data_IF_574512481190
#
_entry.id   IF_574512481190
#
_cell.length_a   1.000
_cell.length_b   1.000
_cell.length_c   1.000
_cell.angle_alpha   90.00
_cell.angle_beta   90.00
_cell.angle_gamma   90.00
#
_symmetry.space_group_name_H-M   'P 1'
#
loop_
_entity.id
_entity.type
_entity.pdbx_description
1 polymer ?
#
# COMPACT_ATOMS: atom_id res chain seq x y z
N UNK A 1 -46.96 55.50 -18.87
CA UNK A 1 -46.81 54.09 -19.90
C UNK A 1 -45.38 53.63 -19.05
N UNK A 2 -44.47 54.39 -18.53
CA UNK A 2 -43.50 53.83 -17.74
C UNK A 2 -43.62 52.73 -17.21
N UNK A 3 -44.30 52.61 -16.32
CA UNK A 3 -44.69 51.80 -14.94
C UNK A 3 -44.91 50.15 -15.62
N UNK A 4 -45.76 50.06 -16.79
CA UNK A 4 -46.37 48.94 -17.57
C UNK A 4 -44.84 48.45 -17.96
N UNK A 5 -44.08 48.91 -18.51
CA UNK A 5 -42.91 48.27 -19.27
C UNK A 5 -42.10 48.07 -18.02
N UNK A 6 -41.88 48.52 -17.02
CA UNK A 6 -41.12 47.78 -15.56
C UNK A 6 -41.82 46.93 -15.40
N UNK A 7 -42.95 46.69 -14.75
CA UNK A 7 -43.48 45.25 -14.68
C UNK A 7 -43.46 44.21 -15.78
N UNK A 8 -43.61 44.71 -17.05
CA UNK A 8 -43.22 43.27 -17.84
C UNK A 8 -41.60 42.65 -17.80
N UNK A 9 -40.75 43.62 -17.54
CA UNK A 9 -39.68 43.44 -17.38
C UNK A 9 -38.96 42.81 -16.44
N UNK A 10 -39.91 42.57 -15.18
CA UNK A 10 -39.66 42.28 -14.18
C UNK A 10 -40.32 40.59 -14.29
N UNK A 11 -41.06 40.58 -14.85
CA UNK A 11 -42.30 39.30 -14.87
C UNK A 11 -41.22 38.74 -16.19
N UNK A 12 -40.83 39.11 -17.39
CA UNK A 12 -39.95 38.18 -18.25
C UNK A 12 -38.79 37.63 -17.66
N UNK A 13 -38.16 38.93 -16.83
CA UNK A 13 -36.69 38.62 -16.12
C UNK A 13 -37.11 37.24 -15.08
N UNK A 14 -37.78 37.10 -14.57
CA UNK A 14 -38.37 35.93 -13.56
C UNK A 14 -38.28 34.95 -14.32
N UNK A 15 -39.12 34.30 -15.41
CA UNK A 15 -39.34 33.44 -16.02
C UNK A 15 -38.19 33.41 -16.97
N UNK A 16 -37.43 33.97 -17.46
CA UNK A 16 -36.03 33.60 -18.14
C UNK A 16 -35.06 33.14 -16.61
N UNK A 17 -35.29 33.39 -15.80
CA UNK A 17 -34.28 33.01 -14.27
C UNK A 17 -34.91 31.32 -14.16
N UNK A 18 -36.04 31.25 -13.58
CA UNK A 18 -36.93 29.96 -13.71
C UNK A 18 -36.51 29.02 -14.45
N UNK A 19 -36.54 29.36 -15.44
CA UNK A 19 -36.56 28.54 -16.82
C UNK A 19 -34.29 28.12 -16.42
N UNK A 20 -34.38 29.05 -16.57
CA UNK A 20 -32.55 28.99 -16.41
C UNK A 20 -31.98 27.94 -15.33
N UNK A 21 -33.03 28.29 -14.20
CA UNK A 21 -32.54 27.25 -13.03
C UNK A 21 -33.00 25.68 -12.98
N UNK A 22 -34.18 25.76 -13.57
CA UNK A 22 -34.82 24.16 -14.06
C UNK A 22 -33.43 23.52 -15.20
N UNK A 23 -32.96 24.38 -16.30
CA UNK A 23 -31.80 23.86 -17.33
C UNK A 23 -30.42 23.81 -16.29
N UNK A 24 -30.42 24.87 -15.63
CA UNK A 24 -28.81 24.43 -14.67
C UNK A 24 -29.37 23.02 -13.72
N UNK A 25 -30.21 22.98 -13.15
CA UNK A 25 -30.61 21.71 -12.35
C UNK A 25 -30.68 20.13 -13.09
N UNK A 26 -31.34 20.16 -14.40
CA UNK A 26 -30.90 19.20 -15.35
C UNK A 26 -29.82 18.83 -15.67
N UNK A 27 -29.35 19.97 -15.64
CA UNK A 27 -27.51 19.71 -16.07
C UNK A 27 -26.58 19.21 -15.12
N UNK A 28 -26.88 20.13 -13.85
CA UNK A 28 -26.13 19.08 -12.84
C UNK A 28 -26.35 17.97 -12.27
N UNK A 29 -27.77 17.01 -12.41
CA UNK A 29 -28.23 16.23 -12.27
C UNK A 29 -27.30 15.07 -13.20
N UNK A 30 -27.81 15.13 -14.28
CA UNK A 30 -26.90 14.50 -15.49
C UNK A 30 -24.93 14.80 -14.74
N UNK A 31 -24.87 15.74 -14.69
CA UNK A 31 -23.13 15.66 -14.23
C UNK A 31 -23.04 14.93 -13.22
N UNK A 32 -23.72 14.93 -12.29
CA UNK A 32 -23.28 14.07 -10.87
C UNK A 32 -23.61 12.60 -11.38
N UNK A 33 -24.36 12.48 -12.21
CA UNK A 33 -24.71 10.89 -12.73
C UNK A 33 -23.24 10.23 -13.39
N UNK A 34 -22.99 11.04 -14.32
CA UNK A 34 -21.95 11.27 -15.12
C UNK A 34 -20.46 11.02 -14.39
N UNK A 35 -20.38 12.21 -13.23
CA UNK A 35 -19.14 11.99 -12.56
C UNK A 35 -19.28 10.47 -11.54
N UNK A 36 -19.80 10.18 -11.16
CA UNK A 36 -20.63 8.91 -10.02
C UNK A 36 -20.33 7.91 -11.10
N UNK A 37 -20.50 7.97 -12.36
CA UNK A 37 -20.30 6.38 -13.08
C UNK A 37 -18.72 6.49 -13.81
N UNK A 38 -18.66 7.34 -13.95
CA UNK A 38 -16.50 7.94 -14.19
C UNK A 38 -15.99 7.65 -13.02
N UNK A 39 -16.44 7.59 -11.55
CA UNK A 39 -15.53 7.50 -10.56
C UNK A 39 -15.70 5.87 -10.39
N UNK A 40 -16.84 5.07 -10.68
CA UNK A 40 -17.16 3.96 -10.41
C UNK A 40 -16.11 2.94 -12.00
N UNK A 41 -16.48 3.50 -12.81
CA UNK A 41 -15.56 3.01 -14.15
C UNK A 41 -13.89 3.02 -14.17
N UNK A 42 -13.42 4.25 -12.76
CA UNK A 42 -12.24 4.69 -12.44
C UNK A 42 -11.46 3.53 -11.33
N UNK A 43 -12.35 3.11 -10.33
CA UNK A 43 -12.45 2.02 -9.86
C UNK A 43 -12.66 0.99 -9.93
N UNK A 44 -13.17 0.42 -10.91
CA UNK A 44 -13.15 -0.87 -11.78
C UNK A 44 -12.14 -1.07 -12.33
N UNK A 45 -11.44 -0.24 -12.92
CA UNK A 45 -10.35 -0.21 -13.78
C UNK A 45 -8.44 -0.27 -12.93
N UNK A 46 -9.20 0.56 -12.12
CA UNK A 46 -7.75 0.26 -10.58
C UNK A 46 -7.93 -1.27 -10.19
N UNK A 47 -9.16 -1.70 -9.85
CA UNK A 47 -9.47 -2.83 -9.55
C UNK A 47 -8.44 -3.94 -10.61
N UNK A 48 -9.46 -3.95 -11.82
CA UNK A 48 -8.87 -4.78 -12.93
C UNK A 48 -7.02 -4.71 -13.26
N UNK A 49 -6.85 -3.68 -13.54
CA UNK A 49 -4.96 -3.41 -13.21
C UNK A 49 -4.80 -4.23 -11.79
N UNK A 50 -5.31 -3.92 -11.35
CA UNK A 50 -4.25 -4.21 -9.71
C UNK A 50 -4.58 -6.36 -9.85
N UNK A 51 -5.51 -6.92 -10.32
CA UNK A 51 -5.85 -7.76 -10.77
C UNK A 51 -4.83 -8.81 -11.69
N UNK A 52 -4.95 -8.23 -12.74
CA UNK A 52 -3.75 -8.69 -13.58
C UNK A 52 -2.26 -8.09 -13.18
N UNK A 53 -1.97 -7.50 -12.47
CA UNK A 53 -0.48 -7.29 -12.37
C UNK A 53 -0.02 -8.19 -11.11
N UNK A 54 -1.16 -8.52 -10.30
CA UNK A 54 -0.82 -10.37 -9.04
C UNK A 54 -1.09 -10.89 -9.79
N UNK A 55 -1.65 -11.30 -11.32
CA UNK A 55 -1.73 -12.38 -12.07
C UNK A 55 -0.20 -12.55 -12.41
N UNK A 56 0.48 -11.36 -13.36
CA UNK A 56 1.59 -11.33 -13.82
C UNK A 56 2.57 -11.57 -12.99
N UNK A 57 2.67 -11.34 -11.64
CA UNK A 57 3.27 -11.14 -10.57
C UNK A 57 3.30 -13.05 -10.37
N UNK A 58 2.19 -13.51 -9.75
CA UNK A 58 1.88 -15.14 -9.71
C UNK A 58 2.86 -15.78 -11.04
N UNK A 59 2.58 -15.48 -12.49
CA UNK A 59 2.92 -15.99 -13.12
C UNK A 59 4.53 -16.24 -13.19
N UNK A 60 5.40 -14.91 -13.12
CA UNK A 60 6.78 -14.75 -12.70
C UNK A 60 7.02 -15.36 -11.75
N UNK A 61 6.63 -15.65 -10.19
CA UNK A 61 7.11 -16.12 -9.31
C UNK A 61 6.65 -18.14 -9.73
N UNK A 62 6.10 -18.05 -10.22
CA UNK A 62 5.93 -19.81 -10.89
C UNK A 62 6.87 -20.31 -11.41
N UNK A 63 7.29 -19.26 -13.19
CA UNK A 63 8.52 -19.63 -13.85
C UNK A 63 9.94 -19.30 -13.28
N UNK A 64 9.85 -18.65 -12.14
CA UNK A 64 11.16 -18.29 -11.49
C UNK A 64 11.65 -19.64 -10.79
N UNK A 65 10.53 -20.27 -10.09
CA UNK A 65 10.55 -21.11 -9.15
C UNK A 65 11.01 -22.94 -10.56
N UNK A 66 10.28 -22.64 -10.71
CA UNK A 66 10.52 -23.75 -12.15
C UNK A 66 11.88 -23.90 -12.61
N UNK A 67 12.70 -22.58 -12.54
CA UNK A 67 13.97 -22.11 -13.44
C UNK A 67 14.87 -23.10 -11.97
N UNK A 68 14.47 -22.67 -11.02
CA UNK A 68 15.28 -23.43 -9.68
C UNK A 68 15.27 -24.38 -9.33
N UNK A 69 14.05 -25.32 -9.80
CA UNK A 69 13.72 -27.01 -9.84
C UNK A 69 14.50 -28.25 -9.95
N UNK A 70 15.72 -27.84 -10.95
CA UNK A 70 16.69 -28.58 -11.06
C UNK A 70 17.70 -28.72 -9.81
N UNK A 71 17.65 -26.92 -9.82
CA UNK A 71 19.08 -26.64 -8.36
C UNK A 71 19.06 -27.45 -7.13
N UNK A 72 17.62 -27.74 -7.34
CA UNK A 72 17.58 -28.40 -5.79
C UNK A 72 17.67 -29.87 -5.67
N UNK A 73 17.83 -30.46 -6.87
CA UNK A 73 18.16 -32.02 -7.36
C UNK A 73 19.92 -32.51 -7.39
N UNK A 74 20.30 -31.20 -7.08
CA UNK A 74 22.22 -31.00 -7.31
C UNK A 74 22.84 -32.06 -5.75
N UNK A 75 23.82 -32.61 -5.93
CA UNK A 75 24.69 -33.51 -4.72
C UNK A 75 25.49 -32.20 -3.96
N UNK A 76 25.06 -30.76 -4.19
CA UNK A 76 25.30 -29.76 -3.22
C UNK A 76 24.69 -29.49 -2.29
N UNK A 77 25.05 -30.10 -0.85
CA UNK A 77 24.23 -29.48 0.16
C UNK A 77 24.03 -27.41 0.43
N UNK A 78 24.88 -26.99 -0.08
CA UNK A 78 25.08 -25.19 0.32
C UNK A 78 23.83 -24.78 -0.80
N UNK A 79 24.32 -25.44 -2.25
CA UNK A 79 23.49 -25.12 -3.43
C UNK A 79 21.59 -25.26 -3.56
N UNK A 80 21.55 -26.13 -2.47
CA UNK A 80 20.26 -27.17 -2.04
C UNK A 80 19.70 -25.62 -0.79
N UNK A 81 20.44 -25.66 0.07
CA UNK A 81 20.06 -24.94 1.08
C UNK A 81 19.57 -23.38 0.41
N UNK A 82 20.46 -22.31 -0.60
CA UNK A 82 20.46 -21.56 -0.85
C UNK A 82 19.29 -21.43 -1.68
N UNK A 83 19.04 -22.81 -2.72
CA UNK A 83 17.71 -22.49 -3.50
C UNK A 83 16.38 -23.08 -2.62
N UNK A 84 16.69 -23.15 -1.76
CA UNK A 84 15.31 -23.33 -0.62
C UNK A 84 14.73 -22.42 -0.13
N UNK A 85 16.31 -21.42 0.04
CA UNK A 85 15.47 -20.43 0.72
C UNK A 85 15.27 -19.42 -0.56
N UNK A 86 15.49 -19.22 -1.75
CA UNK A 86 15.27 -18.16 -2.06
C UNK A 86 13.45 -19.24 -2.97
N UNK A 87 13.52 -19.91 -2.47
CA UNK A 87 11.87 -20.58 -3.14
C UNK A 87 10.80 -20.63 -2.05
N UNK A 88 11.12 -20.18 -0.97
CA UNK A 88 10.77 -19.99 0.72
C UNK A 88 10.45 -18.05 0.58
N UNK A 89 11.51 -17.14 0.43
CA UNK A 89 11.37 -15.72 -0.18
C UNK A 89 10.09 -15.66 -1.14
N UNK A 90 9.65 -16.52 -2.27
CA UNK A 90 9.57 -16.41 -3.36
C UNK A 90 7.98 -16.68 -3.21
N UNK A 91 7.61 -17.61 -2.40
CA UNK A 91 6.33 -18.14 -2.05
C UNK A 91 5.59 -17.85 -0.68
N UNK A 92 4.61 -17.72 -0.30
CA UNK A 92 4.20 -17.29 0.80
C UNK A 92 4.11 -19.26 1.73
N UNK A 93 3.85 -18.39 2.84
CA UNK A 93 3.76 -19.15 3.93
C UNK A 93 3.24 -21.30 3.81
N UNK A 94 1.83 -20.91 3.39
CA UNK A 94 1.05 -22.15 3.02
C UNK A 94 1.92 -22.48 1.60
N UNK A 95 1.81 -21.90 0.80
CA UNK A 95 2.82 -22.06 -0.59
C UNK A 95 3.67 -23.16 -0.35
N UNK A 96 4.80 -22.41 0.58
CA UNK A 96 6.11 -23.02 0.21
C UNK A 96 6.07 -24.53 1.21
N UNK A 97 5.07 -24.28 2.32
CA UNK A 97 4.84 -25.19 3.38
C UNK A 97 4.64 -27.06 2.75
N UNK A 98 3.33 -26.60 1.20
CA UNK A 98 3.03 -27.31 0.85
C UNK A 98 3.62 -28.16 -0.25
N UNK A 99 4.86 -27.33 -0.63
CA UNK A 99 5.85 -27.87 -1.77
C UNK A 99 6.85 -28.72 -0.81
N UNK A 100 7.41 -27.92 0.41
CA UNK A 100 8.10 -28.97 1.20
C UNK A 100 7.54 -30.07 1.58
N UNK A 101 6.71 -30.15 2.24
CA UNK A 101 6.02 -31.49 2.75
C UNK A 101 5.85 -32.18 1.52
N UNK A 102 5.33 -31.79 0.65
CA UNK A 102 5.02 -32.59 -1.02
C UNK A 102 6.69 -33.24 -1.02
N UNK A 103 7.56 -32.59 -1.29
CA UNK A 103 8.87 -33.41 -1.52
C UNK A 103 9.45 -34.64 -0.53
N UNK A 104 9.23 -33.57 0.89
CA UNK A 104 9.64 -34.94 1.86
C UNK A 104 8.76 -36.15 1.45
N UNK A 105 7.60 -36.05 1.64
CA UNK A 105 6.51 -37.23 1.19
C UNK A 105 6.88 -37.99 -0.42
N UNK A 106 8.02 -37.61 -0.61
CA UNK A 106 8.56 -38.50 -2.06
C UNK A 106 9.46 -39.95 -1.54
N UNK A 107 9.20 -40.96 -2.16
CA UNK A 107 9.57 -42.19 -2.08
C UNK A 107 11.29 -42.25 -2.42
N UNK A 108 11.49 -40.78 -3.52
CA UNK A 108 13.23 -40.94 -3.55
C UNK A 108 13.60 -40.19 -2.68
N UNK A 109 15.16 -40.85 -2.07
CA UNK A 109 15.69 -40.00 -0.75
C UNK A 109 15.86 -38.96 -0.95
N UNK A 110 16.97 -38.68 -2.45
CA UNK A 110 17.43 -37.28 -3.06
C UNK A 110 15.93 -36.21 -2.85
N UNK A 111 14.84 -36.99 -3.33
CA UNK A 111 13.78 -35.70 -3.14
C UNK A 111 12.89 -35.70 -2.09
N UNK A 112 13.00 -36.62 -1.01
CA UNK A 112 12.51 -36.37 0.70
C UNK A 112 13.08 -35.97 1.03
N UNK A 113 15.01 -35.57 1.13
CA UNK A 113 16.05 -34.85 1.65
C UNK A 113 15.92 -33.32 1.27
N UNK A 114 15.67 -33.09 0.21
CA UNK A 114 15.39 -31.54 0.40
C UNK A 114 13.98 -31.14 1.00
N UNK A 115 13.09 -31.84 0.51
CA UNK A 115 11.77 -31.74 1.41
C UNK A 115 12.07 -31.30 2.78
N UNK A 116 12.91 -32.16 3.55
CA UNK A 116 13.49 -32.55 4.81
C UNK A 116 14.16 -31.09 4.71
N UNK A 117 15.19 -30.57 4.12
CA UNK A 117 15.77 -29.17 4.29
C UNK A 117 15.37 -27.97 3.68
N UNK A 118 14.06 -28.12 3.14
CA UNK A 118 13.23 -27.03 3.19
C UNK A 118 12.45 -26.79 4.36
N UNK A 119 11.65 -27.74 4.62
CA UNK A 119 11.25 -27.43 6.48
C UNK A 119 12.05 -26.90 7.00
N UNK A 120 13.07 -27.16 7.38
CA UNK A 120 14.09 -27.12 8.57
C UNK A 120 14.30 -25.37 8.27
N UNK A 121 14.37 -25.11 6.76
CA UNK A 121 14.51 -23.39 6.43
C UNK A 121 13.39 -23.09 6.19
N UNK A 122 12.41 -22.87 6.40
CA UNK A 122 11.29 -22.35 5.96
C UNK A 122 10.72 -21.44 7.41
N UNK A 123 10.88 -22.08 8.37
CA UNK A 123 10.55 -21.43 9.63
C UNK A 123 11.22 -19.74 10.60
N UNK A 124 12.50 -19.73 9.84
CA UNK A 124 13.07 -18.72 9.84
C UNK A 124 13.40 -18.10 8.69
N UNK A 125 12.76 -18.27 7.35
CA UNK A 125 12.86 -17.40 6.18
C UNK A 125 11.30 -16.53 6.29
N UNK A 126 10.55 -17.31 6.29
CA UNK A 126 9.10 -16.59 6.25
C UNK A 126 8.95 -16.34 7.61
N UNK A 127 9.80 -16.47 8.86
CA UNK A 127 9.41 -15.75 10.11
C UNK A 127 10.09 -14.51 9.70
N UNK A 128 10.96 -14.33 9.03
CA UNK A 128 11.50 -12.89 8.84
C UNK A 128 10.57 -11.94 7.66
N UNK A 129 10.16 -12.82 6.78
CA UNK A 129 9.62 -12.18 5.51
C UNK A 129 8.11 -11.64 6.41
N UNK A 130 7.64 -12.55 7.14
CA UNK A 130 6.14 -11.80 8.12
C UNK A 130 6.37 -10.99 9.04
N UNK A 131 7.66 -10.86 9.63
CA UNK A 131 8.12 -9.84 10.55
C UNK A 131 8.37 -8.24 9.71
N UNK A 132 8.98 -8.54 8.61
CA UNK A 132 9.11 -7.85 7.41
C UNK A 132 7.63 -6.66 7.19
N UNK A 133 6.75 -7.92 6.60
CA UNK A 133 5.54 -7.31 6.06
C UNK A 133 4.79 -6.54 7.12
N UNK A 134 4.83 -7.35 8.37
CA UNK A 134 4.11 -6.75 9.46
C UNK A 134 4.66 -4.97 9.90
N UNK A 135 5.86 -5.33 9.71
CA UNK A 135 6.35 -3.37 9.77
C UNK A 135 6.21 -2.79 8.70
N UNK A 136 6.07 -3.41 7.37
CA UNK A 136 5.72 -2.40 6.40
C UNK A 136 4.00 -2.09 6.61
N UNK A 137 3.76 -3.13 7.19
CA UNK A 137 1.82 -2.82 7.22
C UNK A 137 1.67 -1.24 8.66
N UNK A 138 2.89 -1.69 9.32
CA UNK A 138 2.79 -0.85 10.44
C UNK A 138 3.25 0.74 10.47
N UNK A 139 4.17 0.47 9.49
CA UNK A 139 4.46 1.81 8.79
C UNK A 139 3.83 2.52 7.74
N UNK A 140 2.84 1.94 6.69
CA UNK A 140 1.45 2.55 6.38
C UNK A 140 0.70 2.83 7.58
N UNK A 141 0.43 2.54 8.56
CA UNK A 141 -0.75 3.03 9.59
C UNK A 141 -0.19 4.25 10.63
N UNK A 142 1.24 4.21 10.51
CA UNK A 142 2.04 5.31 10.66
C UNK A 142 1.65 6.40 9.85
N UNK A 143 1.97 6.09 8.48
CA UNK A 143 1.63 7.03 7.78
C UNK A 143 -0.03 7.53 7.57
N UNK A 144 -0.76 7.02 7.68
CA UNK A 144 -2.24 7.26 8.17
C UNK A 144 -2.18 8.31 9.00
N UNK A 145 -1.49 8.10 9.83
CA UNK A 145 -1.64 8.32 10.95
C UNK A 145 -1.43 9.92 10.84
N UNK A 146 -0.06 10.10 10.23
CA UNK A 146 0.43 11.36 9.72
C UNK A 146 -0.21 12.25 8.84
N UNK A 147 -0.77 11.81 8.07
CA UNK A 147 -2.12 12.64 7.37
C UNK A 147 -3.52 13.06 7.98
N UNK A 148 -3.71 12.62 9.00
CA UNK A 148 -4.62 12.38 9.80
C UNK A 148 -4.42 13.38 10.89
N UNK A 149 -3.09 14.17 10.93
CA UNK A 149 -2.55 14.70 12.25
C UNK A 149 -2.54 13.78 13.48
N UNK A 150 -2.90 12.57 13.49
CA UNK A 150 -2.62 11.73 14.95
C UNK A 150 -1.00 11.19 15.10
N UNK A 151 -0.63 12.03 15.51
CA UNK A 151 1.08 11.88 16.04
C UNK A 151 0.87 11.05 17.05
N UNK A 152 0.07 11.29 18.02
CA UNK A 152 0.18 9.90 19.07
C UNK A 152 0.33 8.57 18.29
N UNK A 153 -0.85 8.37 17.48
CA UNK A 153 -0.78 6.73 17.13
C UNK A 153 0.35 6.45 15.89
N UNK A 154 0.85 7.43 15.62
CA UNK A 154 1.80 7.90 14.19
C UNK A 154 2.91 6.94 14.89
N UNK A 155 3.18 8.13 16.18
CA UNK A 155 4.49 7.29 17.01
C UNK A 155 4.14 5.93 17.36
N UNK A 156 2.85 5.57 17.81
CA UNK A 156 2.86 3.99 18.14
C UNK A 156 2.88 2.97 17.75
N UNK A 157 2.55 3.42 16.09
CA UNK A 157 2.85 2.46 14.94
C UNK A 157 3.95 2.52 14.37
N UNK A 158 5.05 3.28 14.57
CA UNK A 158 6.42 3.66 14.26
C UNK A 158 7.40 2.77 15.37
N UNK A 159 6.52 2.45 16.97
CA UNK A 159 7.34 1.73 17.98
C UNK A 159 6.98 0.15 17.45
N UNK A 160 5.58 -0.56 17.35
CA UNK A 160 5.79 -1.65 16.66
C UNK A 160 6.11 -2.12 15.40
N UNK A 161 6.39 -1.31 14.48
CA UNK A 161 7.47 -1.82 13.30
C UNK A 161 8.64 -1.62 13.82
N UNK A 162 9.37 -1.03 14.76
CA UNK A 162 10.61 -0.98 14.75
C UNK A 162 10.75 -2.36 16.08
N UNK A 163 9.95 -2.81 16.73
CA UNK A 163 9.82 -3.68 17.85
C UNK A 163 9.66 -4.89 16.54
N UNK A 164 9.08 -5.02 15.74
CA UNK A 164 8.86 -6.44 14.93
C UNK A 164 10.40 -6.39 14.00
N UNK A 165 10.66 -5.03 13.51
CA UNK A 165 11.73 -5.69 12.42
C UNK A 165 12.66 -3.87 12.78
N UNK A 166 13.84 -4.54 13.88
CA UNK A 166 14.95 -3.36 14.34
C UNK A 166 15.79 -2.60 13.22
N UNK A 167 15.89 -3.65 12.13
CA UNK A 167 16.66 -2.97 10.94
C UNK A 167 16.51 -1.83 10.12
N UNK A 168 14.58 -1.91 10.71
CA UNK A 168 13.95 -0.19 9.55
C UNK A 168 14.24 0.84 10.14
N UNK A 169 15.60 1.26 9.02
CA UNK A 169 16.29 2.25 9.85
C UNK A 169 15.05 3.37 9.57
N UNK A 170 14.72 3.66 8.90
CA UNK A 170 13.55 4.98 8.35
C UNK A 170 12.29 5.07 9.44
N UNK A 171 11.95 4.29 9.69
CA UNK A 171 10.79 3.88 10.54
C UNK A 171 11.43 4.38 12.33
N UNK A 172 12.70 4.12 12.36
CA UNK A 172 13.99 4.84 13.48
C UNK A 172 13.53 6.20 13.57
N UNK A 173 14.08 6.40 12.74
CA UNK A 173 14.54 8.17 12.37
C UNK A 173 13.29 9.01 12.24
N UNK A 174 12.23 8.16 11.96
CA UNK A 174 10.78 9.43 11.80
C UNK A 174 10.33 9.32 13.15
N UNK A 175 10.24 8.30 13.63
CA UNK A 175 9.55 7.78 15.25
C UNK A 175 10.63 9.05 16.00
N UNK A 176 12.18 8.63 16.03
CA UNK A 176 12.69 9.85 16.96
C UNK A 176 12.27 11.40 16.73
N UNK A 177 12.77 11.62 15.07
CA UNK A 177 12.01 12.46 14.70
C UNK A 177 10.61 13.30 15.15
N UNK A 178 9.57 12.64 15.53
CA UNK A 178 8.39 13.14 16.18
C UNK A 178 8.17 13.38 17.39
N UNK A 179 9.08 12.09 18.28
CA UNK A 179 9.26 12.12 19.53
C UNK A 179 9.88 13.47 20.66
N UNK A 180 11.06 13.94 19.44
CA UNK A 180 12.12 15.18 19.54
C UNK A 180 10.79 16.43 19.75
N UNK A 181 9.64 16.17 18.82
CA UNK A 181 9.07 17.59 18.16
C UNK A 181 7.29 17.19 19.03
N UNK A 182 7.36 16.41 19.28
CA UNK A 182 5.71 16.14 19.80
C UNK A 182 5.22 16.93 20.84
N UNK A 183 6.03 17.86 21.76
CA UNK A 183 5.55 19.03 22.37
C UNK A 183 5.37 20.05 22.07
N UNK A 184 5.74 20.48 20.49
CA UNK A 184 5.35 21.62 19.72
C UNK A 184 5.02 20.95 18.16
N UNK A 185 4.43 19.69 18.21
CA UNK A 185 3.62 19.25 16.87
C UNK A 185 1.83 19.92 17.01
N UNK A 186 2.24 20.99 17.89
CA UNK A 186 0.49 21.66 17.41
C UNK A 186 0.82 23.11 17.18
N UNK A 187 1.78 23.20 16.50
CA UNK A 187 2.31 24.69 16.16
C UNK A 187 2.44 24.44 14.83
N UNK A 188 1.74 25.12 13.86
CA UNK A 188 1.51 25.10 12.51
C UNK A 188 3.21 25.13 11.50
N UNK A 189 3.56 26.04 12.22
CA UNK A 189 5.09 25.72 11.65
C UNK A 189 6.64 25.03 11.89
N UNK A 190 6.41 24.32 12.93
CA UNK A 190 7.04 23.34 13.11
C UNK A 190 6.41 21.97 13.10
N UNK A 191 5.25 21.67 12.65
CA UNK A 191 4.39 20.69 12.29
C UNK A 191 4.78 20.52 10.80
N UNK A 192 4.66 21.48 10.01
CA UNK A 192 5.01 21.62 8.56
C UNK A 192 6.51 21.56 8.57
N UNK A 193 7.54 22.02 9.04
CA UNK A 193 9.01 21.66 9.11
C UNK A 193 9.15 20.35 9.15
N UNK A 194 8.03 19.41 10.09
CA UNK A 194 8.74 18.04 10.54
C UNK A 194 7.97 17.12 9.57
N UNK A 195 6.91 17.28 8.82
CA UNK A 195 6.21 16.90 8.00
C UNK A 195 7.16 16.89 6.55
N UNK A 196 7.75 18.30 6.29
CA UNK A 196 8.86 18.49 5.18
C UNK A 196 10.20 17.45 5.63
N UNK A 197 10.61 17.23 6.82
CA UNK A 197 11.61 16.54 6.46
C UNK A 197 11.39 14.97 6.46
N UNK A 198 10.04 14.62 6.73
CA UNK A 198 9.48 12.69 7.01
C UNK A 198 9.69 12.85 5.17
N UNK A 199 8.91 13.94 4.54
CA UNK A 199 8.96 13.86 3.05
C UNK A 199 9.43 13.52 2.35
N UNK A 200 10.54 14.68 2.63
CA UNK A 200 12.00 14.95 1.54
C UNK A 200 13.01 14.16 2.21
N UNK A 201 13.02 13.82 3.15
CA UNK A 201 14.84 13.48 3.83
C UNK A 201 14.37 11.72 3.86
N UNK A 202 13.07 11.60 5.02
CA UNK A 202 13.05 10.24 5.26
C UNK A 202 11.63 9.34 4.81
N UNK A 203 11.77 9.66 3.57
CA UNK A 203 10.56 8.95 2.88
C UNK A 203 10.95 7.89 2.08
N UNK A 204 11.97 7.36 1.92
CA UNK A 204 12.86 6.30 0.95
C UNK A 204 12.12 5.13 1.06
N UNK A 205 11.13 4.35 -0.11
CA UNK A 205 10.42 3.54 -0.39
C UNK A 205 9.24 3.31 0.67
N UNK A 206 8.89 4.66 1.60
CA UNK A 206 7.98 5.10 2.26
C UNK A 206 6.19 4.95 1.42
N UNK A 207 5.25 4.24 2.26
CA UNK A 207 4.35 3.43 1.65
C UNK A 207 3.42 4.60 0.40
N UNK A 208 2.94 4.13 -0.30
CA UNK A 208 2.17 4.98 -1.40
C UNK A 208 0.65 4.47 -1.35
N UNK A 209 -0.22 5.26 -1.02
CA UNK A 209 -0.42 6.47 -1.64
C UNK A 209 -0.59 7.25 -0.69
N UNK A 210 0.24 7.47 0.66
CA UNK A 210 0.13 7.92 2.00
C UNK A 210 1.14 9.18 1.91
N UNK A 211 2.35 8.92 1.07
CA UNK A 211 3.47 9.87 0.76
C UNK A 211 3.34 11.19 0.12
N UNK A 212 1.99 10.30 -1.00
CA UNK A 212 1.70 11.64 -1.92
C UNK A 212 0.43 12.47 -1.31
N UNK A 213 -0.23 12.09 -0.66
CA UNK A 213 -1.00 13.18 0.15
C UNK A 213 -0.07 14.11 1.12
N UNK A 214 1.05 13.41 1.80
CA UNK A 214 1.68 14.36 2.67
C UNK A 214 2.49 15.12 2.19
N UNK A 215 2.55 14.96 0.79
CA UNK A 215 3.07 16.03 -0.33
C UNK A 215 2.88 16.90 -0.08
N UNK A 216 1.13 16.73 -0.76
CA UNK A 216 0.57 18.14 -1.03
C UNK A 216 -0.31 18.70 -0.18
N UNK A 217 -0.08 18.07 1.30
CA UNK A 217 -0.48 18.81 2.47
C UNK A 217 1.02 19.90 2.93
N UNK A 218 1.91 19.56 2.57
CA UNK A 218 3.31 20.35 2.89
C UNK A 218 3.82 21.67 1.39
N UNK A 219 3.49 21.16 0.27
CA UNK A 219 3.38 21.75 -0.60
C UNK A 219 3.07 23.23 -0.70
#
# INVERSE_FOLDING_TARGET
MSDKITVWIGVCSSIITIILSVMNFNLNAEMQEIDAYVKKVEADLKQKTFELEKSKENTSRYEFINKLMPDLLVDDEKHVVLTTNLIALVLDESETEQLFNGLASSTEENVSSVGKIGIATITSVQKNKSKYQSAIEYEAKAFDALVSEDFANAINYLDLAEEVYPSFHQVYEIKTLLQENVANLHDENTKAAVLKKIVFELSWKAPQPQLSQLKEMVE
#
